data_IF_778733781012
#
_entry.id   IF_778733781012
#
_cell.length_a   1.000
_cell.length_b   1.000
_cell.length_c   1.000
_cell.angle_alpha   90.00
_cell.angle_beta   90.00
_cell.angle_gamma   90.00
#
_symmetry.space_group_name_H-M   'P 1'
#
loop_
_entity.id
_entity.type
_entity.pdbx_description
1 polymer ?
#
# COMPACT_ATOMS: atom_id res chain seq x y z
N UNK A 1 5.56 -1.17 -15.16
CA UNK A 1 4.65 -1.95 -14.45
C UNK A 1 3.05 -2.39 -15.21
N UNK A 2 2.95 -3.06 -15.13
CA UNK A 2 1.15 -3.73 -15.57
C UNK A 2 0.60 -4.28 -14.64
N UNK A 3 -0.73 -3.88 -14.44
CA UNK A 3 -1.69 -4.12 -13.31
C UNK A 3 -2.28 -5.43 -14.03
N UNK A 4 -2.40 -6.09 -13.57
CA UNK A 4 -3.79 -7.81 -13.59
C UNK A 4 -5.26 -7.12 -13.07
N UNK A 5 -5.81 -6.81 -14.26
CA UNK A 5 -6.85 -5.84 -13.85
C UNK A 5 -8.68 -7.28 -14.41
N UNK A 6 -9.47 -7.15 -13.49
CA UNK A 6 -10.42 -7.57 -13.85
C UNK A 6 -11.55 -7.10 -14.03
N UNK A 7 -12.85 -6.84 -15.15
CA UNK A 7 -13.63 -6.50 -14.77
C UNK A 7 -15.40 -6.95 -14.45
N UNK A 8 -16.26 -6.41 -13.96
CA UNK A 8 -17.09 -6.93 -13.20
C UNK A 8 -18.53 -5.81 -13.78
N UNK A 9 -18.89 -5.97 -14.49
CA UNK A 9 -20.42 -5.47 -14.95
C UNK A 9 -21.54 -6.57 -15.69
N UNK A 10 -22.82 -6.02 -15.22
CA UNK A 10 -23.92 -7.30 -15.48
C UNK A 10 -24.23 -6.06 -16.91
N UNK A 11 -23.72 -5.33 -17.90
CA UNK A 11 -24.57 -4.57 -18.29
C UNK A 11 -23.71 -4.76 -19.88
N UNK A 12 -23.78 -5.79 -20.98
CA UNK A 12 -22.47 -6.16 -21.45
C UNK A 12 -22.19 -5.14 -22.49
N UNK A 13 -23.31 -3.90 -22.81
CA UNK A 13 -22.65 -2.88 -23.64
C UNK A 13 -21.58 -1.62 -22.55
N UNK A 14 -22.37 -1.78 -21.22
CA UNK A 14 -21.34 -0.79 -20.32
C UNK A 14 -20.26 -1.70 -20.43
N UNK A 15 -20.02 -3.10 -20.18
CA UNK A 15 -19.04 -4.02 -20.06
C UNK A 15 -18.08 -3.95 -21.20
N UNK A 16 -18.14 -3.59 -22.44
CA UNK A 16 -17.53 -3.23 -23.63
C UNK A 16 -16.93 -2.27 -23.75
N UNK A 17 -17.68 -0.92 -23.66
CA UNK A 17 -17.32 0.22 -23.42
C UNK A 17 -16.11 0.57 -23.01
N UNK A 18 -15.67 -0.07 -21.35
CA UNK A 18 -15.03 -0.06 -20.29
C UNK A 18 -13.88 -0.89 -20.59
N UNK A 19 -14.31 -1.95 -21.58
CA UNK A 19 -13.37 -3.41 -22.47
C UNK A 19 -12.69 -1.94 -23.20
N UNK A 20 -12.85 -1.87 -23.87
CA UNK A 20 -12.13 -1.09 -25.37
C UNK A 20 -11.29 -0.14 -23.89
N UNK A 21 -11.47 0.63 -23.10
CA UNK A 21 -10.11 1.72 -22.59
C UNK A 21 -9.61 0.72 -21.51
N UNK A 22 -9.52 -0.28 -20.88
CA UNK A 22 -8.58 -1.41 -20.39
C UNK A 22 -7.85 -1.92 -21.49
N UNK A 23 -8.58 -2.65 -22.87
CA UNK A 23 -7.39 -2.76 -24.15
C UNK A 23 -6.62 -1.88 -24.30
N UNK A 24 -6.69 -0.65 -24.40
CA UNK A 24 -6.22 0.71 -25.03
C UNK A 24 -5.15 1.13 -23.73
N UNK A 25 -5.40 0.43 -22.52
CA UNK A 25 -4.30 1.27 -21.70
C UNK A 25 -3.14 0.36 -21.13
N UNK A 26 -1.93 1.07 -21.99
CA UNK A 26 -1.16 0.42 -21.83
C UNK A 26 -0.15 -0.41 -20.54
N UNK A 27 -0.25 0.03 -19.12
CA UNK A 27 -0.72 -0.33 -18.15
C UNK A 27 -1.41 -0.92 -17.35
N UNK A 28 -2.35 -1.92 -18.46
CA UNK A 28 -3.22 -2.49 -17.98
C UNK A 28 -3.61 -4.26 -18.78
N UNK A 29 -3.24 -5.41 -18.34
CA UNK A 29 -3.64 -7.09 -18.15
C UNK A 29 -4.91 -7.41 -18.22
N UNK A 30 -6.26 -7.37 -18.65
CA UNK A 30 -7.29 -7.71 -18.82
C UNK A 30 -6.81 -9.37 -18.68
N UNK A 31 -7.17 -9.87 -17.17
CA UNK A 31 -7.29 -11.55 -17.08
C UNK A 31 -8.66 -11.96 -16.46
N UNK A 32 -9.47 -11.19 -16.36
CA UNK A 32 -10.94 -11.74 -15.91
C UNK A 32 -12.04 -10.48 -16.25
N UNK A 33 -13.20 -11.32 -17.09
CA UNK A 33 -14.64 -10.51 -17.35
C UNK A 33 -15.62 -11.25 -16.91
N UNK A 34 -16.36 -10.38 -15.83
CA UNK A 34 -17.57 -11.41 -15.18
C UNK A 34 -18.63 -10.58 -15.05
N UNK A 35 -19.71 -10.59 -15.45
CA UNK A 35 -21.76 -10.33 -15.55
C UNK A 35 -21.75 -10.12 -14.59
N UNK A 36 -21.38 -10.79 -13.15
CA UNK A 36 -22.16 -10.58 -11.80
C UNK A 36 -20.81 -10.55 -10.91
N UNK A 37 -20.88 -10.19 -9.89
CA UNK A 37 -19.90 -10.03 -8.54
C UNK A 37 -19.95 -11.87 -7.89
N UNK A 38 -20.90 -12.28 -8.21
CA UNK A 38 -20.89 -14.00 -7.37
C UNK A 38 -20.15 -14.96 -8.75
N UNK A 39 -20.37 -14.36 -10.13
CA UNK A 39 -19.21 -14.86 -11.06
C UNK A 39 -17.91 -14.87 -10.66
N UNK A 40 -17.54 -13.87 -10.52
CA UNK A 40 -16.26 -12.77 -10.21
C UNK A 40 -15.62 -13.62 -8.95
N UNK A 41 -16.39 -13.94 -7.86
CA UNK A 41 -16.11 -14.42 -6.53
C UNK A 41 -14.87 -15.57 -6.57
N UNK A 42 -14.88 -16.86 -7.15
CA UNK A 42 -13.87 -17.78 -6.91
C UNK A 42 -12.65 -17.63 -7.87
N UNK A 43 -12.77 -16.47 -8.63
CA UNK A 43 -11.71 -16.31 -9.75
C UNK A 43 -10.86 -15.28 -8.57
N UNK A 44 -11.50 -14.23 -8.12
CA UNK A 44 -10.81 -13.44 -7.17
C UNK A 44 -10.34 -14.06 -6.01
N UNK A 45 -10.90 -15.24 -5.70
CA UNK A 45 -9.88 -15.87 -4.14
C UNK A 45 -9.25 -16.80 -4.60
N UNK A 46 -8.91 -16.93 -5.93
CA UNK A 46 -8.07 -17.89 -6.01
C UNK A 46 -6.53 -17.38 -6.76
N UNK A 47 -6.89 -16.68 -7.61
CA UNK A 47 -5.91 -15.56 -8.61
C UNK A 47 -5.49 -14.68 -8.09
N UNK A 48 -4.16 -13.98 -8.28
CA UNK A 48 -3.64 -12.65 -7.97
C UNK A 48 -4.37 -11.66 -8.70
N UNK A 49 -5.33 -10.99 -8.12
CA UNK A 49 -5.41 -9.43 -9.05
C UNK A 49 -5.34 -8.47 -8.40
N UNK A 50 -4.74 -7.30 -9.30
CA UNK A 50 -3.70 -6.08 -8.49
C UNK A 50 -5.20 -4.87 -8.90
N UNK A 51 -6.29 -5.16 -9.67
CA UNK A 51 -7.52 -4.11 -9.67
C UNK A 51 -8.30 -4.89 -10.26
N UNK A 52 -9.49 -4.25 -9.70
CA UNK A 52 -11.19 -4.62 -10.21
C UNK A 52 -11.90 -3.19 -10.36
N UNK A 53 -12.08 -3.56 -11.80
CA UNK A 53 -12.93 -2.41 -12.19
C UNK A 53 -14.22 -2.70 -12.36
N UNK A 54 -15.19 -1.75 -11.61
CA UNK A 54 -16.66 -3.10 -11.57
C UNK A 54 -17.61 -1.89 -10.95
N UNK A 55 -18.81 -2.22 -12.18
CA UNK A 55 -19.83 -1.25 -11.36
C UNK A 55 -20.43 -2.33 -9.68
N UNK A 56 -21.79 -1.44 -9.43
CA UNK A 56 -21.65 -1.47 -7.97
C UNK A 56 -23.03 -1.85 -8.42
N UNK A 57 -24.10 -1.36 -9.26
CA UNK A 57 -25.44 -2.13 -9.18
C UNK A 57 -25.70 -3.24 -9.69
N UNK A 58 -25.90 -4.43 -8.85
CA UNK A 58 -26.31 -5.56 -9.69
C UNK A 58 -27.65 -5.73 -8.60
N UNK A 59 -28.56 -7.03 -9.53
CA UNK A 59 -29.77 -7.25 -9.19
C UNK A 59 -29.85 -8.37 -7.96
N UNK A 60 -28.29 -9.14 -7.90
CA UNK A 60 -28.85 -10.02 -6.71
C UNK A 60 -27.75 -9.64 -5.65
N UNK A 61 -26.97 -9.40 -5.89
CA UNK A 61 -25.63 -9.21 -4.82
C UNK A 61 -25.10 -7.82 -5.05
N UNK A 62 -25.19 -7.22 -3.91
CA UNK A 62 -24.66 -5.64 -4.25
C UNK A 62 -22.97 -5.47 -4.50
N UNK A 63 -22.23 -4.87 -5.36
CA UNK A 63 -21.26 -5.18 -5.52
C UNK A 63 -20.13 -4.58 -4.38
N UNK A 64 -20.46 -3.81 -3.36
CA UNK A 64 -20.05 -3.43 -2.13
C UNK A 64 -19.68 -4.94 -1.33
N UNK A 65 -20.96 -5.76 -1.32
CA UNK A 65 -21.08 -7.22 -0.81
C UNK A 65 -19.68 -7.91 -1.36
N UNK A 66 -19.69 -7.67 -2.28
CA UNK A 66 -18.33 -8.61 -2.74
C UNK A 66 -16.97 -7.70 -2.38
N UNK A 67 -17.10 -6.75 -2.11
CA UNK A 67 -15.71 -6.26 -1.34
C UNK A 67 -15.90 -6.47 -0.33
N UNK A 68 -16.89 -6.79 0.22
CA UNK A 68 -17.05 -7.40 2.54
C UNK A 68 -16.51 -9.36 1.95
N UNK A 69 -16.69 -9.45 1.19
CA UNK A 69 -16.18 -11.05 1.02
C UNK A 69 -15.05 -10.65 1.14
N UNK A 70 -14.72 -9.98 0.07
CA UNK A 70 -13.08 -10.20 -0.35
C UNK A 70 -11.91 -10.13 1.05
N UNK A 71 -12.48 -8.60 1.58
CA UNK A 71 -11.79 -8.51 2.67
C UNK A 71 -11.72 -9.41 4.13
N UNK A 72 -13.03 -9.68 4.08
CA UNK A 72 -12.79 -10.86 5.21
C UNK A 72 -12.38 -12.19 4.93
N UNK A 73 -12.42 -12.78 3.03
CA UNK A 73 -11.70 -14.03 3.22
C UNK A 73 -10.45 -14.32 2.26
N UNK A 74 -9.94 -13.07 1.95
CA UNK A 74 -8.68 -13.32 1.88
C UNK A 74 -7.50 -12.75 3.03
N UNK A 75 -6.35 -13.65 2.72
CA UNK A 75 -4.82 -12.80 3.91
C UNK A 75 -4.25 -12.35 3.16
N UNK A 76 -4.18 -12.14 1.70
CA UNK A 76 -3.62 -11.47 0.80
C UNK A 76 -3.61 -10.04 0.44
N UNK A 77 -2.55 -9.13 0.27
CA UNK A 77 -3.12 -7.78 -0.26
C UNK A 77 -4.05 -7.22 -0.75
N UNK A 78 -5.56 -6.52 -0.67
CA UNK A 78 -6.10 -6.70 -1.60
C UNK A 78 -6.12 -5.76 -3.10
N UNK A 79 -6.92 -6.46 -3.71
CA UNK A 79 -6.60 -5.48 -5.16
C UNK A 79 -6.86 -4.07 -4.61
N UNK A 80 -6.31 -3.27 -5.45
CA UNK A 80 -7.63 -1.49 -5.82
C UNK A 80 -8.29 -1.78 -6.46
N UNK A 81 -9.35 -1.26 -6.00
CA UNK A 81 -11.16 -0.92 -6.60
C UNK A 81 -11.27 0.58 -7.96
N UNK A 82 -11.78 0.40 -8.60
CA UNK A 82 -12.32 1.80 -9.30
C UNK A 82 -13.55 1.09 -9.92
N UNK A 83 -14.36 1.96 -9.13
CA UNK A 83 -15.78 1.99 -9.79
C UNK A 83 -16.19 2.39 -10.49
N UNK A 84 -17.32 1.69 -11.25
CA UNK A 84 -17.63 2.64 -12.77
C UNK A 84 -18.92 2.43 -12.84
N UNK A 85 -19.98 3.44 -12.44
CA UNK A 85 -21.23 3.25 -12.05
C UNK A 85 -21.71 4.27 -12.53
N UNK A 86 -23.49 4.49 -12.96
CA UNK A 86 -23.85 5.81 -13.51
C UNK A 86 -25.04 6.20 -12.13
N UNK A 87 -25.31 5.24 -11.27
CA UNK A 87 -25.66 6.15 -10.29
C UNK A 87 -24.59 6.93 -8.79
N UNK A 88 -24.61 7.96 -9.33
CA UNK A 88 -23.66 9.15 -8.55
C UNK A 88 -23.96 9.03 -6.84
N UNK A 89 -25.11 8.99 -6.56
CA UNK A 89 -25.32 8.54 -5.10
C UNK A 89 -24.59 7.97 -4.55
N UNK A 90 -23.89 6.22 -4.87
CA UNK A 90 -23.27 5.39 -4.84
C UNK A 90 -21.84 5.43 -4.31
N UNK A 91 -21.25 6.75 -5.01
CA UNK A 91 -19.87 7.50 -4.35
C UNK A 91 -19.47 7.91 -3.21
N UNK A 92 -20.85 8.01 -2.04
CA UNK A 92 -20.24 8.31 -0.71
C UNK A 92 -20.23 7.07 0.01
N UNK A 93 -21.52 5.98 -0.68
CA UNK A 93 -21.01 4.89 -0.13
C UNK A 93 -19.20 3.69 -0.63
N UNK A 94 -18.96 4.29 -1.98
CA UNK A 94 -17.97 4.00 -2.53
C UNK A 94 -16.32 4.62 -1.59
N UNK A 95 -16.85 5.40 -0.65
CA UNK A 95 -15.88 6.29 -0.08
C UNK A 95 -15.31 5.42 1.05
N UNK A 96 -16.33 4.80 1.80
CA UNK A 96 -16.01 3.68 2.84
C UNK A 96 -15.05 2.62 2.69
N UNK A 97 -15.02 2.17 1.58
CA UNK A 97 -14.48 1.41 1.16
C UNK A 97 -13.11 1.55 0.55
N UNK A 98 -12.77 3.02 0.52
CA UNK A 98 -11.25 2.87 0.31
C UNK A 98 -11.25 2.50 -1.31
N UNK A 99 -11.97 2.66 -1.96
CA UNK A 99 -12.00 2.64 -3.21
C UNK A 99 -11.16 3.54 -4.20
N UNK A 100 -10.21 3.27 -5.40
CA UNK A 100 -9.29 3.99 -5.70
C UNK A 100 -9.56 5.46 -6.47
N UNK A 101 -10.70 4.98 -6.92
CA UNK A 101 -11.75 5.94 -7.63
C UNK A 101 -12.92 5.79 -8.01
N UNK A 102 -13.88 6.41 -8.27
CA UNK A 102 -15.64 6.72 -8.86
C UNK A 102 -15.75 7.23 -10.08
N UNK A 103 -15.65 6.34 -10.83
CA UNK A 103 -15.82 7.01 -12.26
C UNK A 103 -17.72 6.98 -12.88
N UNK A 104 -18.20 8.11 -13.01
CA UNK A 104 -19.80 8.43 -13.51
C UNK A 104 -19.56 7.91 -15.11
N UNK A 105 -20.68 6.94 -15.35
CA UNK A 105 -21.17 6.22 -16.68
C UNK A 105 -21.97 7.44 -17.68
N UNK A 106 -21.64 7.76 -18.36
CA UNK A 106 -20.55 7.27 -19.71
C UNK A 106 -18.77 7.54 -19.23
N UNK A 107 -18.01 6.96 -19.32
CA UNK A 107 -16.75 7.47 -18.82
C UNK A 107 -15.87 7.96 -20.15
N UNK A 108 -15.40 8.95 -19.80
CA UNK A 108 -14.31 9.43 -21.47
C UNK A 108 -13.02 8.90 -20.74
N UNK A 109 -12.82 8.81 -22.17
CA UNK A 109 -10.90 7.94 -21.91
C UNK A 109 -9.97 8.94 -20.83
N UNK A 110 -9.97 10.52 -20.86
CA UNK A 110 -9.29 11.27 -20.41
C UNK A 110 -9.52 10.74 -18.66
N UNK A 111 -11.07 10.51 -18.15
CA UNK A 111 -11.03 10.67 -16.93
C UNK A 111 -10.63 9.30 -16.01
N UNK A 112 -11.04 7.66 -17.64
CA UNK A 112 -10.43 6.69 -16.83
C UNK A 112 -8.83 6.78 -16.82
N UNK A 113 -7.62 7.06 -17.98
CA UNK A 113 -6.47 7.18 -17.44
C UNK A 113 -6.11 8.43 -16.21
N UNK A 114 -6.53 9.13 -16.02
CA UNK A 114 -6.64 9.73 -14.87
C UNK A 114 -6.58 8.66 -13.26
N UNK A 115 -7.74 8.00 -13.38
CA UNK A 115 -7.92 6.92 -12.19
C UNK A 115 -6.88 5.90 -12.74
N UNK A 116 -6.66 5.21 -13.55
CA UNK A 116 -5.64 4.22 -13.57
C UNK A 116 -4.27 4.52 -13.17
N UNK A 117 -3.54 5.78 -13.35
CA UNK A 117 -2.80 6.45 -13.51
C UNK A 117 -2.62 6.64 -12.09
N UNK A 118 -3.23 7.32 -11.20
CA UNK A 118 -2.93 6.92 -9.74
C UNK A 118 -3.35 5.59 -9.26
N UNK A 119 -3.94 4.61 -10.11
CA UNK A 119 -4.01 3.32 -9.42
C UNK A 119 -2.31 3.04 -9.44
N UNK A 120 -2.31 2.55 -10.30
CA UNK A 120 -0.72 2.16 -11.05
C UNK A 120 0.57 3.46 -9.79
N UNK A 121 0.41 4.61 -9.72
CA UNK A 121 1.25 5.40 -8.83
C UNK A 121 1.68 4.10 -7.45
N UNK A 122 -0.05 4.28 -6.52
CA UNK A 122 -0.25 3.86 -5.74
C UNK A 122 0.32 2.50 -5.54
N UNK A 123 0.55 1.56 -6.73
CA UNK A 123 0.81 0.01 -6.92
C UNK A 123 1.84 0.04 -6.56
N UNK A 124 2.72 0.95 -7.02
CA UNK A 124 4.84 1.01 -7.33
C UNK A 124 4.91 1.25 -5.65
N UNK A 125 4.11 2.06 -5.10
CA UNK A 125 4.41 2.32 -3.55
C UNK A 125 3.92 1.45 -2.58
N UNK A 126 3.08 0.38 -2.74
CA UNK A 126 2.73 -0.74 -2.17
C UNK A 126 3.81 -1.68 -2.73
N UNK A 127 3.72 -2.26 -3.56
CA UNK A 127 5.01 -2.63 -4.14
C UNK A 127 6.25 -2.75 -3.38
N UNK A 128 7.33 -1.39 -3.89
CA UNK A 128 8.06 -1.19 -3.19
C UNK A 128 7.94 -1.62 -1.58
N UNK A 129 7.11 -1.59 -0.73
CA UNK A 129 6.68 -2.04 0.29
C UNK A 129 7.15 -3.80 1.24
N UNK A 130 6.23 -4.05 -0.04
CA UNK A 130 6.31 -5.94 -0.02
C UNK A 130 8.14 -6.18 -0.42
N UNK A 131 8.59 -5.87 -1.73
CA UNK A 131 9.82 -5.98 -1.54
C UNK A 131 10.73 -6.16 -0.38
N UNK A 132 10.70 -4.94 0.22
CA UNK A 132 11.14 -4.88 1.54
C UNK A 132 10.84 -5.87 2.75
N UNK A 133 10.10 -6.77 2.76
CA UNK A 133 9.99 -7.71 3.68
C UNK A 133 11.12 -8.65 3.40
N UNK A 134 11.78 -9.26 2.49
CA UNK A 134 12.46 -9.93 1.90
C UNK A 134 14.18 -9.54 2.00
N UNK A 135 14.17 -7.73 1.48
CA UNK A 135 15.49 -7.12 2.24
C UNK A 135 16.15 -7.28 3.41
N UNK A 136 17.05 -8.00 3.12
CA UNK A 136 18.55 -7.63 4.40
C UNK A 136 19.72 -6.68 4.24
N UNK A 137 19.69 -6.44 4.89
CA UNK A 137 21.12 -5.71 5.23
C UNK A 137 22.12 -6.35 6.11
N UNK A 138 23.17 -6.02 5.91
CA UNK A 138 24.81 -6.90 6.57
C UNK A 138 25.13 -5.89 7.33
N UNK A 139 25.12 -6.15 8.54
CA UNK A 139 26.22 -5.40 10.06
C UNK A 139 27.30 -6.15 10.64
N UNK A 140 28.49 -5.11 10.81
CA UNK A 140 29.59 -6.05 11.37
C UNK A 140 29.25 -5.38 13.05
N UNK A 141 28.80 -6.66 13.59
CA UNK A 141 28.68 -6.29 15.41
C UNK A 141 29.52 -7.63 15.79
N UNK A 142 30.07 -7.34 16.72
CA UNK A 142 30.79 -8.00 17.73
C UNK A 142 31.52 -9.01 16.82
N UNK A 143 32.25 -8.49 15.46
CA UNK A 143 33.30 -9.13 15.15
C UNK A 143 32.85 -9.79 14.05
N UNK A 144 31.66 -9.86 13.83
CA UNK A 144 30.85 -11.03 13.02
C UNK A 144 29.92 -10.08 12.06
N UNK A 145 29.91 -10.83 10.67
CA UNK A 145 29.11 -9.93 9.61
C UNK A 145 27.82 -10.43 10.14
N UNK A 146 26.88 -9.79 10.30
CA UNK A 146 25.28 -10.35 10.62
C UNK A 146 24.12 -9.90 9.41
N UNK A 147 23.67 -10.92 9.26
CA UNK A 147 22.43 -10.62 8.28
C UNK A 147 21.43 -10.11 8.98
N UNK A 148 20.40 -9.12 8.72
CA UNK A 148 19.26 -8.15 9.77
C UNK A 148 18.42 -8.28 8.92
N UNK A 149 17.12 -8.58 8.66
CA UNK A 149 16.00 -8.56 7.67
C UNK A 149 15.34 -6.85 8.18
N UNK A 150 15.10 -6.14 6.63
CA UNK A 150 14.43 -5.10 6.88
C UNK A 150 12.95 -5.13 7.62
N UNK A 151 12.50 -5.98 7.88
CA UNK A 151 11.05 -5.95 8.69
C UNK A 151 11.22 -6.46 9.94
N UNK A 152 12.55 -6.74 10.19
CA UNK A 152 12.66 -7.09 11.90
C UNK A 152 13.30 -5.82 12.19
N UNK A 153 13.15 -4.76 11.64
CA UNK A 153 14.13 -3.39 12.33
C UNK A 153 12.86 -2.28 12.77
N UNK A 154 12.77 -2.11 13.95
CA UNK A 154 12.12 -1.13 14.82
C UNK A 154 12.36 0.31 14.86
N UNK A 155 13.95 0.53 15.64
CA UNK A 155 14.00 1.48 15.28
C UNK A 155 15.66 1.67 15.21
N UNK A 156 16.41 2.91 15.39
CA UNK A 156 18.09 2.75 15.12
C UNK A 156 18.18 4.00 16.11
N UNK A 157 19.18 4.11 17.31
CA UNK A 157 19.68 4.82 18.61
C UNK A 157 20.80 4.82 18.46
N UNK A 158 21.07 6.70 18.17
CA UNK A 158 22.66 7.34 18.60
C UNK A 158 23.43 6.15 19.97
N UNK A 159 24.37 5.84 19.94
CA UNK A 159 25.11 5.54 20.81
C UNK A 159 26.54 6.13 20.67
N UNK A 160 27.04 7.18 21.19
CA UNK A 160 28.28 7.66 20.91
C UNK A 160 28.86 7.92 19.59
N UNK A 161 30.13 7.21 18.90
CA UNK A 161 30.12 6.63 17.89
C UNK A 161 29.63 5.08 17.33
N UNK A 162 28.69 4.87 17.87
CA UNK A 162 28.22 3.66 17.79
C UNK A 162 26.55 4.05 16.79
N UNK A 163 26.19 3.28 16.35
CA UNK A 163 24.54 3.17 16.40
C UNK A 163 23.63 2.02 16.86
N UNK A 164 22.89 1.89 17.77
CA UNK A 164 22.21 0.59 18.35
C UNK A 164 20.97 0.65 17.66
N UNK A 165 20.73 -0.98 16.46
CA UNK A 165 19.90 -1.52 15.88
C UNK A 165 18.82 -1.89 16.89
N UNK A 166 17.70 -1.64 16.83
CA UNK A 166 16.68 -2.58 17.47
C UNK A 166 15.86 -3.35 16.35
N UNK A 167 15.65 -4.71 16.90
CA UNK A 167 15.14 -5.22 16.04
C UNK A 167 14.02 -6.05 16.81
N UNK A 168 12.85 -7.44 16.16
CA UNK A 168 12.29 -7.87 17.29
C UNK A 168 12.44 -8.37 18.27
N UNK A 169 13.83 -9.09 17.92
CA UNK A 169 14.32 -10.36 18.91
C UNK A 169 15.26 -9.99 19.76
N UNK A 170 16.25 -8.86 19.21
CA UNK A 170 17.42 -8.60 19.79
C UNK A 170 18.35 -7.00 19.42
N UNK A 171 18.97 -6.57 19.70
CA UNK A 171 19.73 -5.24 19.55
C UNK A 171 20.81 -5.53 19.00
N UNK A 172 21.35 -5.25 18.23
CA UNK A 172 23.40 -4.56 17.15
C UNK A 172 23.49 -3.55 17.89
N UNK A 173 25.06 -3.46 18.24
CA UNK A 173 25.75 -2.10 18.58
C UNK A 173 26.56 -2.77 17.16
N UNK A 174 26.53 -1.19 16.24
CA UNK A 174 27.73 -0.85 15.01
C UNK A 174 28.49 0.20 15.11
N UNK A 175 29.64 0.00 15.01
CA UNK A 175 30.52 0.99 14.95
C UNK A 175 29.93 2.01 13.22
N UNK A 176 29.02 2.90 13.45
CA UNK A 176 28.45 4.04 12.36
C UNK A 176 27.69 5.19 12.68
N UNK A 177 27.83 6.08 11.84
CA UNK A 177 26.96 7.15 12.14
C UNK A 177 25.78 7.14 12.09
N UNK A 178 24.76 8.05 12.38
CA UNK A 178 23.70 7.90 11.76
C UNK A 178 23.22 8.59 10.33
N UNK A 179 23.77 9.34 10.35
CA UNK A 179 23.72 9.57 9.07
C UNK A 179 24.81 8.97 7.68
N UNK A 180 25.63 7.95 8.44
CA UNK A 180 25.88 7.15 6.85
C UNK A 180 25.07 5.40 6.80
N UNK A 181 24.42 5.79 8.40
CA UNK A 181 23.59 4.01 8.57
C UNK A 181 22.34 4.47 7.70
N UNK A 182 21.54 5.70 7.85
CA UNK A 182 20.53 6.24 7.26
C UNK A 182 20.56 6.00 5.71
N UNK A 183 21.52 6.05 5.18
CA UNK A 183 21.91 5.87 3.84
C UNK A 183 21.70 4.27 3.56
N UNK A 184 22.33 3.85 3.86
CA UNK A 184 22.07 2.29 4.15
C UNK A 184 20.66 1.60 3.89
N UNK A 185 19.57 2.20 4.60
CA UNK A 185 18.54 1.45 4.47
C UNK A 185 17.33 2.38 3.63
N UNK A 186 16.11 1.06 2.87
CA UNK A 186 15.71 2.01 2.34
C UNK A 186 14.87 2.87 2.47
N UNK A 187 14.68 3.73 1.07
CA UNK A 187 14.35 4.97 1.06
C UNK A 187 13.03 4.84 0.89
N UNK A 188 11.92 5.72 2.06
CA UNK A 188 10.57 5.65 2.21
C UNK A 188 10.14 4.47 3.35
N UNK A 189 10.51 3.87 3.80
CA UNK A 189 10.24 2.98 4.49
C UNK A 189 11.28 3.17 6.37
N UNK A 190 12.53 3.73 6.07
CA UNK A 190 12.89 4.53 7.35
C UNK A 190 13.49 5.92 7.11
N UNK A 191 12.38 6.25 8.40
CA UNK A 191 12.45 8.28 8.72
C UNK A 191 13.45 8.95 9.64
N UNK A 192 14.43 9.57 9.39
CA UNK A 192 14.59 10.11 10.70
C UNK A 192 14.09 10.94 11.37
N UNK A 193 13.73 10.65 12.97
CA UNK A 193 12.54 11.48 13.36
C UNK A 193 13.36 12.62 14.53
N UNK A 194 14.70 12.21 14.63
CA UNK A 194 15.28 12.89 15.67
C UNK A 194 16.90 13.00 15.35
N UNK A 195 17.54 14.19 15.37
CA UNK A 195 18.96 13.81 15.64
C UNK A 195 19.46 12.56 16.05
N UNK A 196 19.21 11.49 16.84
CA UNK A 196 19.59 10.63 17.67
C UNK A 196 18.60 9.33 17.03
N UNK A 197 17.36 9.32 16.36
CA UNK A 197 16.46 8.60 15.96
C UNK A 197 16.02 8.43 14.50
N UNK A 198 15.89 6.72 14.23
CA UNK A 198 15.41 6.59 12.65
C UNK A 198 14.48 5.91 13.02
N UNK A 199 13.51 5.51 13.20
CA UNK A 199 12.42 4.76 12.66
C UNK A 199 11.88 4.01 11.22
N UNK A 200 11.66 2.91 12.05
CA UNK A 200 10.76 2.03 10.75
C UNK A 200 9.37 2.45 10.40
N UNK A 201 8.95 2.97 9.39
CA UNK A 201 7.18 3.59 9.20
C UNK A 201 6.12 2.78 9.67
N UNK A 202 6.30 1.12 9.21
CA UNK A 202 5.62 -0.03 9.37
C UNK A 202 5.27 0.04 11.00
N UNK A 203 6.11 0.50 11.47
CA UNK A 203 6.49 0.00 13.28
C UNK A 203 5.81 1.21 14.19
N UNK A 204 5.60 2.07 13.50
CA UNK A 204 4.74 3.02 14.20
C UNK A 204 3.36 3.23 13.95
N UNK A 205 2.99 2.89 15.57
CA UNK A 205 1.39 2.49 16.41
C UNK A 205 0.87 4.01 16.03
N UNK A 206 1.55 4.90 16.68
CA UNK A 206 1.07 6.09 17.18
C UNK A 206 1.89 7.54 17.00
N UNK A 207 1.77 9.08 17.13
CA UNK A 207 2.56 9.89 17.33
C UNK A 207 1.96 11.18 18.02
N UNK A 208 2.64 12.08 18.45
CA UNK A 208 1.75 13.05 19.25
C UNK A 208 2.91 14.47 18.35
N UNK A 209 2.96 15.70 19.24
CA UNK A 209 3.97 16.57 19.15
C UNK A 209 5.24 16.43 19.24
N UNK A 210 5.37 15.37 20.31
CA UNK A 210 7.20 15.50 20.75
C UNK A 210 7.19 13.90 20.70
N UNK A 211 6.22 12.54 20.56
CA UNK A 211 6.80 11.49 20.43
C UNK A 211 6.45 10.77 19.73
N UNK A 212 7.19 10.01 18.93
CA UNK A 212 6.75 8.42 18.16
C UNK A 212 6.68 7.54 19.38
N UNK A 213 5.70 6.68 19.07
CA UNK A 213 5.29 5.54 19.88
C UNK A 213 5.78 4.02 18.99
N UNK A 214 6.25 2.96 19.01
CA UNK A 214 6.37 2.01 18.92
C UNK A 214 6.80 1.18 19.85
N UNK A 215 5.81 -0.25 20.08
CA UNK A 215 6.08 -1.29 20.85
C UNK A 215 5.49 -0.55 22.49
N UNK A 216 5.05 0.42 22.68
CA UNK A 216 4.74 1.24 24.30
C UNK A 216 6.18 2.04 24.37
N UNK A 217 7.52 1.77 23.39
CA UNK A 217 8.41 3.06 23.82
C UNK A 217 8.38 3.72 23.17
N UNK A 218 8.43 5.49 23.78
CA UNK A 218 8.38 6.61 23.47
C UNK A 218 9.19 7.16 22.69
N UNK A 219 9.83 7.45 21.73
CA UNK A 219 11.05 7.79 20.61
C UNK A 219 10.90 9.59 20.61
N UNK A 220 11.76 10.30 21.12
CA UNK A 220 11.32 11.94 20.52
C UNK A 220 11.41 12.04 19.07
N UNK A 221 10.70 12.98 18.88
CA UNK A 221 9.98 13.86 17.35
C UNK A 221 10.43 14.75 17.23
N UNK A 222 11.38 15.46 16.50
CA UNK A 222 11.80 16.82 16.17
C UNK A 222 10.59 17.55 15.73
N UNK A 223 10.75 18.83 16.34
CA UNK A 223 9.26 19.57 15.23
C UNK A 223 9.65 19.92 14.17
N UNK A 224 10.77 20.07 13.75
CA UNK A 224 11.15 20.14 12.42
C UNK A 224 10.41 18.83 11.42
N UNK A 225 10.54 17.61 11.74
CA UNK A 225 10.57 16.25 11.06
C UNK A 225 9.03 15.87 11.39
N UNK A 226 7.84 16.87 12.54
CA UNK A 226 6.55 16.06 12.14
C UNK A 226 5.66 16.33 10.97
N UNK A 227 6.03 17.35 10.52
CA UNK A 227 5.29 17.62 8.95
C UNK A 227 5.60 16.11 8.02
N UNK A 228 7.32 15.94 8.04
CA UNK A 228 7.74 14.57 7.48
C UNK A 228 6.80 13.48 7.39
N UNK A 229 6.74 13.09 8.68
CA UNK A 229 6.33 12.12 9.60
C UNK A 229 4.87 11.70 9.07
N UNK A 230 4.35 13.08 9.40
CA UNK A 230 2.73 12.74 8.67
C UNK A 230 2.67 12.01 7.15
N UNK A 231 3.40 12.76 6.49
CA UNK A 231 3.48 12.68 4.97
C UNK A 231 3.96 11.48 4.46
N UNK A 232 4.50 10.98 4.87
CA UNK A 232 5.25 9.55 5.29
C UNK A 232 4.38 8.51 5.83
N UNK A 233 3.77 8.65 6.85
CA UNK A 233 2.90 8.02 7.28
C UNK A 233 1.35 7.93 6.35
N UNK A 234 1.50 9.10 5.85
CA UNK A 234 -0.25 8.81 5.09
C UNK A 234 -0.12 8.04 3.79
N UNK A 235 1.21 8.18 3.27
CA UNK A 235 1.74 7.08 1.83
C UNK A 235 1.45 5.37 2.41
N UNK A 236 1.84 5.19 3.70
CA UNK A 236 1.81 3.99 4.27
C UNK A 236 0.98 3.01 4.65
N UNK A 237 -0.42 3.83 5.10
CA UNK A 237 -1.48 3.65 5.26
C UNK A 237 -2.67 3.76 4.44
N UNK A 238 -2.51 4.34 3.54
CA UNK A 238 -3.65 4.45 2.37
C UNK A 238 -2.86 3.69 1.10
#
# INVERSE_FOLDING_TARGET
>A
MTLNCVIVDNNPNQRLATLKLINDHPSLNLIGEFSSPLDSKRFLLTTRVDLIIMDVNFPVLDGFDLLDIYETQTTTTPPFVVIVSDDKSQAFKAFNYNVMDFLSKPVTKNRFNEAISRTVLQSKMVQNFEDFDSEHIFVKSNLKKQKIYINEIKWIEALGDYVKLITTDKSFVILSTMKAFENELPKGLFLRIHKSYIVNLKKVERYDSKHVEIEKMKLPLSRTRKTQLSQALDVIIN
#
